data_IF_765164758538
#
_entry.id   IF_765164758538
#
_cell.length_a   1.000
_cell.length_b   1.000
_cell.length_c   1.000
_cell.angle_alpha   90.00
_cell.angle_beta   90.00
_cell.angle_gamma   90.00
#
_symmetry.space_group_name_H-M   'P 1'
#
loop_
_entity.id
_entity.type
_entity.pdbx_description
1 polymer ?
#
# COMPACT_ATOMS: atom_id res chain seq x y z
N UNK A 1 -5.76 2.51 14.68
CA UNK A 1 -6.61 1.56 14.08
C UNK A 1 -6.16 0.53 12.80
N UNK A 2 -5.65 -0.54 13.41
CA UNK A 2 -4.89 -1.70 12.18
C UNK A 2 -5.93 -2.47 11.76
N UNK A 3 -6.25 -2.54 10.18
CA UNK A 3 -7.40 -3.62 9.45
C UNK A 3 -6.58 -3.51 8.38
N UNK A 4 -6.30 -4.31 7.64
CA UNK A 4 -6.40 -6.12 7.83
C UNK A 4 -5.66 -6.48 7.00
N UNK A 5 -5.31 -7.74 7.33
CA UNK A 5 -5.14 -8.69 5.62
C UNK A 5 -5.79 -9.21 4.38
N UNK A 6 -4.75 -9.15 3.79
CA UNK A 6 -5.37 -9.31 1.85
C UNK A 6 -7.06 -9.90 1.72
N UNK A 7 -7.82 -9.20 1.47
CA UNK A 7 -9.30 -9.51 1.50
C UNK A 7 -9.34 -9.75 -0.17
N UNK A 8 -9.15 -11.67 0.23
CA UNK A 8 -9.83 -12.28 -1.55
C UNK A 8 -10.73 -11.75 -1.84
N UNK A 9 -11.82 -10.81 -1.70
CA UNK A 9 -12.73 -10.27 -2.30
C UNK A 9 -12.38 -8.38 -2.21
N UNK A 10 -12.02 -7.84 -3.36
CA UNK A 10 -11.75 -6.57 -3.51
C UNK A 10 -12.78 -5.41 -2.95
N UNK A 11 -12.31 -4.67 -3.29
CA UNK A 11 -13.11 -3.42 -1.90
C UNK A 11 -14.35 -2.91 -2.17
N UNK A 12 -15.01 -3.03 -0.83
CA UNK A 12 -16.23 -3.08 -1.52
C UNK A 12 -16.69 -1.07 -1.84
N UNK A 13 -17.73 -1.07 -2.67
CA UNK A 13 -18.10 0.17 -3.59
C UNK A 13 -18.21 1.18 -2.75
N UNK A 14 -18.66 1.54 -1.26
CA UNK A 14 -18.44 2.09 -0.63
C UNK A 14 -17.08 3.26 0.03
N UNK A 15 -16.32 1.51 -0.08
CA UNK A 15 -15.09 1.60 0.41
C UNK A 15 -14.21 2.86 -0.63
N UNK A 16 -14.15 2.14 -2.43
CA UNK A 16 -13.31 2.85 -3.68
C UNK A 16 -13.88 3.98 -3.25
N UNK A 17 -15.40 5.09 -3.05
CA UNK A 17 -16.08 6.18 -3.25
C UNK A 17 -15.63 6.95 -2.49
N UNK A 18 -15.23 6.25 -0.57
CA UNK A 18 -14.16 7.03 0.33
C UNK A 18 -12.88 7.31 0.10
N UNK A 19 -12.37 6.57 -0.26
CA UNK A 19 -10.92 6.84 -0.95
C UNK A 19 -10.96 8.14 -1.96
N UNK A 20 -11.98 7.91 -3.00
CA UNK A 20 -11.58 8.60 -3.92
C UNK A 20 -11.91 9.73 -2.92
N UNK A 21 -13.05 10.43 -2.36
CA UNK A 21 -13.47 11.60 -1.68
C UNK A 21 -12.54 12.29 -0.54
N UNK A 22 -11.70 11.19 0.18
CA UNK A 22 -10.71 10.95 0.96
C UNK A 22 -9.13 12.06 0.48
N UNK A 23 -8.96 11.58 -1.06
CA UNK A 23 -7.80 12.09 -2.06
C UNK A 23 -8.18 13.67 -2.53
N UNK A 24 -9.85 13.68 -2.21
CA UNK A 24 -10.10 15.06 -2.89
C UNK A 24 -10.38 14.88 -4.63
N UNK A 25 -10.32 13.38 -4.96
CA UNK A 25 -10.22 13.63 -6.18
C UNK A 25 -11.46 13.17 -7.15
N UNK A 26 -11.74 13.66 -8.38
CA UNK A 26 -13.02 13.52 -9.80
C UNK A 26 -13.06 12.14 -9.43
N UNK A 27 -13.65 11.42 -9.95
CA UNK A 27 -14.01 9.80 -10.91
C UNK A 27 -13.07 9.62 -11.79
N UNK A 28 -12.80 10.63 -13.00
CA UNK A 28 -11.77 10.86 -13.70
C UNK A 28 -10.00 10.97 -13.58
N UNK A 29 -9.86 11.56 -12.57
CA UNK A 29 -8.35 12.00 -11.75
C UNK A 29 -8.31 10.59 -10.92
N UNK A 30 -9.42 9.80 -10.50
CA UNK A 30 -8.98 8.41 -9.32
C UNK A 30 -8.96 7.37 -10.84
N UNK A 31 -9.58 7.64 -11.98
CA UNK A 31 -9.60 6.44 -12.64
C UNK A 31 -8.07 6.49 -13.54
N UNK A 32 -7.61 7.36 -14.04
CA UNK A 32 -6.72 8.09 -14.33
C UNK A 32 -5.08 7.36 -13.42
N UNK A 33 -5.14 7.74 -11.95
CA UNK A 33 -4.63 7.54 -11.37
C UNK A 33 -3.71 6.11 -10.95
N UNK A 34 -4.98 5.29 -11.44
CA UNK A 34 -4.40 3.43 -11.51
C UNK A 34 -4.59 2.99 -12.78
N UNK A 35 -4.75 4.16 -14.06
CA UNK A 35 -4.54 3.70 -15.30
C UNK A 35 -5.57 3.04 -16.17
N UNK A 36 -6.92 3.23 -15.40
CA UNK A 36 -8.15 2.74 -15.67
C UNK A 36 -8.78 3.45 -16.69
N UNK A 37 -10.10 2.80 -16.83
CA UNK A 37 -11.55 3.85 -17.60
C UNK A 37 -12.15 4.52 -16.94
N UNK A 38 -12.52 5.70 -17.13
CA UNK A 38 -13.74 6.12 -16.26
C UNK A 38 -14.76 5.84 -16.12
N UNK A 39 -15.03 5.11 -16.99
CA UNK A 39 -16.42 3.53 -17.46
C UNK A 39 -16.28 2.65 -16.21
N UNK A 40 -14.92 2.30 -16.62
CA UNK A 40 -14.44 1.01 -15.37
C UNK A 40 -14.97 1.31 -13.86
N UNK A 41 -14.18 2.90 -13.49
CA UNK A 41 -14.26 3.12 -12.35
C UNK A 41 -15.51 3.67 -11.35
N UNK A 42 -16.51 3.87 -12.59
CA UNK A 42 -17.90 4.38 -12.49
C UNK A 42 -18.72 3.02 -12.23
N UNK A 43 -18.13 1.88 -12.75
CA UNK A 43 -18.87 0.49 -12.55
C UNK A 43 -18.49 -0.23 -11.27
N UNK A 44 -17.22 0.17 -10.79
CA UNK A 44 -16.93 0.26 -9.52
C UNK A 44 -17.32 0.71 -7.93
N UNK A 45 -17.47 1.86 -8.77
CA UNK A 45 -18.26 2.93 -7.19
C UNK A 45 -19.74 2.20 -7.38
N UNK A 46 -20.33 2.03 -8.28
CA UNK A 46 -21.86 1.94 -8.73
C UNK A 46 -21.91 0.74 -7.77
N UNK A 47 -20.99 -0.29 -8.16
CA UNK A 47 -20.98 -2.36 -7.87
C UNK A 47 -21.76 -3.11 -8.78
N UNK A 48 -21.57 -2.01 -10.32
CA UNK A 48 -21.74 -2.90 -11.40
C UNK A 48 -20.88 -4.43 -11.28
N UNK A 49 -19.43 -3.90 -11.00
CA UNK A 49 -18.42 -4.40 -11.01
C UNK A 49 -17.24 -4.70 -9.85
N UNK A 50 -17.07 -5.84 -9.65
CA UNK A 50 -15.95 -5.50 -8.55
C UNK A 50 -14.75 -4.67 -8.81
N UNK A 51 -13.81 -4.04 -7.99
CA UNK A 51 -12.69 -3.11 -8.26
C UNK A 51 -11.72 -4.77 -7.97
N UNK A 52 -10.74 -4.78 -9.06
CA UNK A 52 -9.66 -5.93 -8.45
C UNK A 52 -8.82 -5.32 -7.46
N UNK A 53 -8.45 -6.32 -6.41
CA UNK A 53 -8.48 -5.80 -5.18
C UNK A 53 -6.52 -5.06 -5.08
N UNK A 54 -5.75 -5.43 -6.07
CA UNK A 54 -4.23 -4.67 -6.19
C UNK A 54 -4.41 -3.51 -6.77
N UNK A 55 -5.49 -3.20 -7.82
CA UNK A 55 -5.69 -1.79 -8.40
C UNK A 55 -6.26 -0.74 -7.26
N UNK A 56 -7.02 -1.52 -6.25
CA UNK A 56 -7.18 -0.73 -5.30
C UNK A 56 -5.72 -0.48 -4.55
N UNK A 57 -5.23 -1.54 -3.89
CA UNK A 57 -4.12 -0.87 -3.15
C UNK A 57 -2.71 -0.03 -4.12
N UNK A 58 -3.03 0.14 -4.96
CA UNK A 58 -2.25 0.73 -6.58
C UNK A 58 -2.98 2.54 -5.80
N UNK A 59 -3.82 2.43 -6.09
CA UNK A 59 -4.85 4.18 -5.89
C UNK A 59 -4.40 4.55 -4.50
N UNK A 60 -4.71 3.60 -3.40
CA UNK A 60 -4.39 3.48 -2.01
C UNK A 60 -2.84 3.99 -1.64
N UNK A 61 -1.73 3.71 -2.51
CA UNK A 61 -0.31 3.64 -2.55
C UNK A 61 -0.14 5.33 -2.92
N UNK A 62 -1.10 5.41 -4.59
CA UNK A 62 -0.45 6.36 -5.24
C UNK A 62 -1.33 7.70 -4.33
N UNK A 63 -2.18 7.69 -3.91
CA UNK A 63 -2.82 9.20 -2.87
C UNK A 63 -2.61 9.30 -1.40
N UNK A 64 -1.46 8.44 -0.78
CA UNK A 64 -0.70 8.37 0.22
C UNK A 64 -1.79 7.91 1.38
N UNK A 65 -3.09 6.93 0.86
CA UNK A 65 -3.87 6.66 1.92
C UNK A 65 -3.76 5.35 2.58
N UNK A 66 -2.68 4.39 2.10
CA UNK A 66 -1.84 3.25 2.04
C UNK A 66 -1.72 3.48 3.65
N UNK A 67 -1.55 2.69 5.07
CA UNK A 67 -0.91 2.53 6.08
C UNK A 67 0.50 2.44 5.81
N UNK A 68 1.18 3.16 5.21
CA UNK A 68 2.95 3.17 5.10
C UNK A 68 3.38 3.32 7.04
N UNK A 69 3.16 2.38 7.60
CA UNK A 69 3.30 1.69 9.07
C UNK A 69 5.50 2.37 8.71
N UNK A 70 5.78 3.79 8.74
CA UNK A 70 7.30 4.12 8.44
C UNK A 70 7.97 3.41 9.49
N UNK A 71 7.88 3.55 10.55
CA UNK A 71 8.03 2.57 11.93
C UNK A 71 8.20 1.56 11.87
N UNK A 72 7.34 0.34 10.73
CA UNK A 72 7.84 -0.77 10.76
C UNK A 72 8.99 -0.84 9.92
N UNK A 73 9.17 -0.35 8.94
CA UNK A 73 10.07 -0.07 7.68
C UNK A 73 11.38 0.12 8.91
N UNK A 74 11.53 1.11 9.60
CA UNK A 74 12.52 1.44 10.02
C UNK A 74 12.94 0.81 11.27
N UNK A 75 12.16 -0.04 12.02
CA UNK A 75 12.40 -0.85 13.20
C UNK A 75 12.88 -2.37 12.82
N UNK A 76 13.06 -2.62 10.90
CA UNK A 76 13.12 -4.03 10.67
C UNK A 76 14.51 -3.56 10.25
N UNK A 77 15.13 -2.88 9.66
CA UNK A 77 16.31 -2.10 9.25
C UNK A 77 17.50 -2.55 10.56
N UNK A 78 16.91 -1.87 12.09
CA UNK A 78 17.63 -2.05 13.12
C UNK A 78 17.78 -3.17 13.69
N UNK A 79 16.90 -4.15 13.77
CA UNK A 79 17.02 -5.70 13.84
C UNK A 79 17.87 -6.09 13.20
N UNK A 80 18.37 -6.15 12.45
CA UNK A 80 19.47 -7.09 11.28
C UNK A 80 20.80 -5.91 11.28
N UNK A 81 21.15 -4.93 12.13
CA UNK A 81 22.54 -4.80 12.65
C UNK A 81 22.98 -4.64 13.77
N UNK A 82 22.84 -5.66 14.45
CA UNK A 82 23.80 -6.40 15.98
C UNK A 82 23.44 -8.04 15.87
N UNK A 83 24.54 -8.37 14.71
CA UNK A 83 24.94 -9.49 14.66
C UNK A 83 26.28 -9.72 13.41
N UNK A 84 27.03 -8.38 13.38
CA UNK A 84 28.29 -8.34 12.81
C UNK A 84 29.32 -9.56 13.91
N UNK A 85 29.84 -10.48 13.65
CA UNK A 85 30.82 -11.18 14.98
C UNK A 85 32.22 -10.48 14.43
N UNK A 86 32.75 -10.08 15.55
CA UNK A 86 34.11 -9.06 15.46
C UNK A 86 34.82 -10.16 14.38
N UNK A 87 35.25 -9.57 13.33
CA UNK A 87 36.64 -10.27 12.68
C UNK A 87 37.84 -10.25 13.58
N UNK A 88 37.93 -10.83 14.44
CA UNK A 88 38.90 -10.52 15.62
C UNK A 88 40.44 -11.07 14.76
N UNK A 89 41.52 -9.98 15.13
CA UNK A 89 42.94 -10.31 14.49
C UNK A 89 43.11 -10.77 14.96
N UNK A 90 43.67 -11.68 13.85
CA UNK A 90 44.54 -12.98 14.55
C UNK A 90 46.23 -12.41 14.81
N UNK A 91 46.52 -12.32 16.23
CA UNK A 91 47.53 -12.43 16.88
C UNK A 91 48.77 -12.63 16.15
N UNK A 92 49.55 -11.68 16.00
CA UNK A 92 50.97 -11.86 15.56
C UNK A 92 51.83 -11.66 16.67
N UNK A 93 53.00 -12.59 17.92
CA UNK A 93 53.79 -12.53 18.27
C UNK A 93 54.71 -13.65 17.51
N UNK A 94 56.78 -13.25 17.82
CA UNK A 94 57.16 -12.22 17.96
C UNK A 94 58.37 -12.00 17.62
#
# INVERSE_FOLDING_TARGET
MALSAPRKYGPPPAAIRLARHTAGLTQAEAADTVRASLRGWQQWEAGDRAMPPGLFELFMIKTGQWPLDDTEWRRSATRGRASEPTRNPVHRPA
#
